data_IF_061469285980
#
_entry.id   IF_061469285980
#
_cell.length_a   1.000
_cell.length_b   1.000
_cell.length_c   1.000
_cell.angle_alpha   90.00
_cell.angle_beta   90.00
_cell.angle_gamma   90.00
#
_symmetry.space_group_name_H-M   'P 1'
#
loop_
_entity.id
_entity.type
_entity.pdbx_description
1 polymer ?
#
# COMPACT_ATOMS: atom_id res chain seq x y z
N UNK A 1 5.95 -10.42 -14.07
CA UNK A 1 5.31 -11.44 -13.25
C UNK A 1 4.86 -10.41 -11.57
N UNK A 2 3.56 -11.23 -11.23
CA UNK A 2 2.95 -10.16 -10.33
C UNK A 2 3.88 -10.33 -8.36
N UNK A 3 4.51 -11.15 -8.40
CA UNK A 3 5.46 -12.21 -7.29
C UNK A 3 6.52 -10.69 -6.23
N UNK A 4 5.84 -9.80 -5.66
CA UNK A 4 5.91 -9.63 -4.43
C UNK A 4 5.50 -10.22 -3.86
N UNK A 5 5.63 -10.85 -2.39
CA UNK A 5 4.51 -11.23 -1.47
C UNK A 5 3.72 -10.32 -0.48
N UNK A 6 4.02 -8.91 -1.37
CA UNK A 6 3.10 -7.94 -0.79
C UNK A 6 2.89 -7.05 -1.70
N UNK A 7 1.42 -5.49 -1.82
CA UNK A 7 1.81 -4.72 -2.20
C UNK A 7 1.42 -3.60 -1.39
N UNK A 8 2.29 -2.40 -1.46
CA UNK A 8 1.98 -0.81 -1.06
C UNK A 8 0.82 -0.71 -1.82
N UNK A 9 -0.06 -0.20 -0.72
CA UNK A 9 -1.36 0.24 -1.41
C UNK A 9 -1.92 1.64 -0.88
N UNK A 10 -2.71 2.58 -0.65
CA UNK A 10 -3.33 2.75 -0.30
C UNK A 10 -4.86 3.33 0.29
N UNK A 11 -5.33 3.58 1.09
CA UNK A 11 -6.92 3.73 0.75
C UNK A 11 -7.32 5.20 0.35
N UNK A 12 -8.52 4.78 -0.64
CA UNK A 12 -8.83 5.86 -1.50
C UNK A 12 -10.29 6.77 -0.73
N UNK A 13 -10.41 7.86 0.17
CA UNK A 13 -11.23 8.31 0.51
C UNK A 13 -11.75 9.51 -0.16
N UNK A 14 -13.52 9.47 -0.53
CA UNK A 14 -13.63 10.90 -1.07
C UNK A 14 -12.77 12.29 -0.95
N UNK A 15 -11.96 12.37 0.57
CA UNK A 15 -11.71 13.32 1.34
C UNK A 15 -10.74 13.55 1.25
N UNK A 16 -9.71 11.99 0.35
CA UNK A 16 -8.60 12.05 0.77
C UNK A 16 -7.98 10.80 -0.99
N UNK A 17 -7.84 11.80 -1.56
CA UNK A 17 -7.50 11.05 -3.04
C UNK A 17 -5.68 10.99 -3.64
N UNK A 18 -5.06 11.50 -2.38
CA UNK A 18 -3.66 12.08 -1.84
C UNK A 18 -2.72 10.35 -2.77
N UNK A 19 -3.27 9.14 -2.51
CA UNK A 19 -2.46 8.23 -3.09
C UNK A 19 -2.36 7.82 -3.89
N UNK A 20 -2.60 8.54 -5.02
CA UNK A 20 -2.55 8.27 -6.99
C UNK A 20 -0.80 8.63 -7.47
N UNK A 21 -0.40 8.05 -7.95
CA UNK A 21 0.84 8.63 -8.33
C UNK A 21 0.30 8.85 -10.23
N UNK A 22 0.57 10.17 -10.52
CA UNK A 22 0.54 10.11 -11.95
C UNK A 22 1.22 9.47 -12.94
N UNK A 23 2.30 9.56 -12.68
CA UNK A 23 3.60 8.54 -13.13
C UNK A 23 3.37 7.00 -13.12
N UNK A 24 2.51 6.54 -12.36
CA UNK A 24 2.77 4.95 -12.19
C UNK A 24 1.35 4.25 -12.50
N UNK A 25 0.20 5.10 -12.58
CA UNK A 25 -1.36 4.74 -12.31
C UNK A 25 -1.80 3.72 -11.33
N UNK A 26 -2.29 2.74 -11.27
CA UNK A 26 -2.77 1.69 -9.91
C UNK A 26 -3.71 0.44 -9.95
N UNK A 27 -4.07 0.27 -9.24
CA UNK A 27 -5.46 -0.74 -9.24
C UNK A 27 -6.46 -0.41 -8.15
N UNK A 28 -7.64 -0.56 -8.75
CA UNK A 28 -8.42 -0.79 -7.31
C UNK A 28 -8.79 -2.04 -6.85
N UNK A 29 -8.46 -2.45 -5.74
CA UNK A 29 -8.50 -4.03 -5.93
C UNK A 29 -9.96 -4.30 -4.95
N UNK A 30 -10.54 -5.00 -4.99
CA UNK A 30 -11.96 -5.50 -4.30
C UNK A 30 -11.65 -6.16 -2.71
N UNK A 31 -12.38 -5.81 -1.75
CA UNK A 31 -12.40 -5.79 -0.45
C UNK A 31 -12.57 -7.08 -0.13
N UNK A 32 -13.42 -7.84 -0.61
CA UNK A 32 -13.66 -9.56 -0.75
C UNK A 32 -12.48 -10.10 -0.93
N UNK A 33 -11.60 -10.02 -1.85
CA UNK A 33 -10.51 -10.74 -2.33
C UNK A 33 -8.89 -10.00 -1.57
N UNK A 34 -9.09 -9.59 -0.67
CA UNK A 34 -7.79 -8.59 0.06
C UNK A 34 -8.01 -8.67 1.39
N UNK A 35 -6.29 -9.47 1.85
CA UNK A 35 -6.41 -9.48 3.49
C UNK A 35 -5.28 -8.45 3.22
N UNK A 36 -5.76 -7.03 4.26
CA UNK A 36 -4.47 -6.70 4.86
C UNK A 36 -3.65 -6.73 5.98
N UNK A 37 -2.31 -6.48 5.74
CA UNK A 37 -0.98 -7.21 6.54
C UNK A 37 -0.85 -6.24 7.87
N UNK A 38 -0.69 -4.64 6.88
CA UNK A 38 -0.71 -3.52 8.27
C UNK A 38 -0.43 -2.23 7.46
N UNK A 39 -0.79 -1.46 8.28
CA UNK A 39 -0.71 -0.11 7.82
C UNK A 39 0.40 0.75 8.02
N UNK A 40 0.90 2.17 7.90
CA UNK A 40 1.42 3.04 7.97
C UNK A 40 0.38 4.64 7.96
N UNK A 41 0.83 5.66 8.64
CA UNK A 41 0.39 6.42 8.28
C UNK A 41 1.22 7.15 7.39
N UNK A 42 2.30 6.69 6.86
CA UNK A 42 2.98 7.68 5.92
C UNK A 42 4.03 6.57 5.22
N UNK A 43 5.07 7.01 4.37
CA UNK A 43 5.65 5.76 3.59
C UNK A 43 6.77 4.80 4.76
N UNK A 44 6.09 3.33 4.91
CA UNK A 44 6.46 2.92 5.77
C UNK A 44 7.69 2.39 5.13
N UNK A 45 7.91 2.62 3.71
CA UNK A 45 9.80 1.91 3.67
C UNK A 45 9.89 0.23 3.18
N UNK A 46 8.56 0.04 2.83
CA UNK A 46 8.12 -1.36 2.92
C UNK A 46 8.88 -2.21 1.55
N UNK A 47 9.14 -1.35 0.50
CA UNK A 47 9.47 -2.35 -0.84
C UNK A 47 10.45 -2.90 -1.11
N UNK A 48 11.48 -2.60 0.20
CA UNK A 48 12.77 -3.80 0.21
C UNK A 48 12.51 -4.88 1.17
N UNK A 49 11.50 -5.06 1.55
CA UNK A 49 11.42 -5.79 3.20
C UNK A 49 10.45 -7.05 2.85
N UNK A 50 10.73 -7.99 2.90
CA UNK A 50 10.27 -9.10 2.23
C UNK A 50 11.12 -10.16 2.96
N UNK A 51 9.93 -11.34 2.99
CA UNK A 51 9.54 -12.38 3.71
C UNK A 51 10.87 -13.29 3.07
N UNK A 52 11.13 -14.29 3.94
CA UNK A 52 11.99 -15.52 3.13
C UNK A 52 11.76 -16.82 4.61
N UNK A 53 10.82 -17.56 3.32
CA UNK A 53 10.49 -17.58 2.40
C UNK A 53 9.47 -16.75 2.04
N UNK A 54 9.02 -15.94 0.53
CA UNK A 54 8.18 -15.31 0.60
C UNK A 54 6.91 -15.52 0.57
N UNK A 55 5.90 -14.30 1.31
CA UNK A 55 5.03 -14.67 2.16
C UNK A 55 4.88 -14.44 3.63
N UNK A 56 3.40 -14.17 3.70
CA UNK A 56 3.11 -14.26 5.59
C UNK A 56 3.69 -15.90 6.43
N UNK A 57 3.99 -16.12 6.72
CA UNK A 57 4.48 -17.04 7.46
C UNK A 57 4.35 -16.95 9.27
N UNK A 58 4.45 -17.79 9.90
CA UNK A 58 4.69 -17.29 11.69
C UNK A 58 5.48 -16.80 12.35
N UNK A 59 6.80 -16.38 11.85
CA UNK A 59 7.80 -15.67 11.76
C UNK A 59 7.97 -14.14 11.21
N UNK A 60 6.76 -14.43 9.72
CA UNK A 60 6.98 -13.08 9.00
C UNK A 60 5.89 -12.36 8.57
N UNK A 61 5.66 -11.04 8.59
CA UNK A 61 4.33 -10.60 8.07
C UNK A 61 5.35 -9.42 6.79
N UNK A 62 5.00 -9.56 5.77
CA UNK A 62 5.16 -8.92 4.53
C UNK A 62 5.02 -7.68 4.76
N UNK A 63 6.08 -6.48 4.57
CA UNK A 63 5.91 -5.54 5.11
C UNK A 63 5.52 -4.42 6.25
N UNK A 64 5.53 -5.52 7.03
CA UNK A 64 4.89 -5.22 8.28
C UNK A 64 5.79 -5.24 9.63
N UNK A 65 6.63 -4.03 9.89
CA UNK A 65 7.24 -3.82 10.86
C UNK A 65 7.11 -2.87 12.04
N UNK A 66 8.29 -3.21 13.52
CA UNK A 66 7.96 -2.88 14.67
C UNK A 66 9.52 -2.35 14.73
N UNK A 67 9.81 -1.40 14.55
CA UNK A 67 11.20 -0.91 15.02
C UNK A 67 11.53 0.57 14.29
N UNK A 68 12.35 1.30 14.84
CA UNK A 68 13.00 2.56 14.15
C UNK A 68 13.48 1.86 12.75
N UNK A 69 12.94 2.70 11.81
CA UNK A 69 13.52 2.57 10.33
C UNK A 69 14.98 2.28 10.19
N UNK A 70 15.45 1.22 9.50
CA UNK A 70 16.51 0.99 9.80
C UNK A 70 17.59 1.70 8.56
N UNK A 71 17.39 2.79 8.42
CA UNK A 71 17.81 3.89 7.79
C UNK A 71 18.71 4.59 8.66
N UNK A 72 19.67 3.86 8.40
CA UNK A 72 21.33 5.40 8.58
C UNK A 72 21.01 6.50 7.19
N UNK A 73 21.05 7.78 7.31
CA UNK A 73 21.03 8.55 6.26
C UNK A 73 21.98 8.14 5.17
N UNK A 74 22.79 7.50 5.18
CA UNK A 74 23.62 7.21 4.29
C UNK A 74 23.31 6.32 2.80
N UNK A 75 22.09 5.44 3.18
CA UNK A 75 21.44 4.60 2.10
C UNK A 75 22.27 3.39 1.66
N UNK A 76 23.12 2.94 2.53
CA UNK A 76 23.84 1.82 2.29
C UNK A 76 23.51 0.32 3.56
N UNK A 77 22.31 -0.35 2.62
CA UNK A 77 22.38 -1.47 3.48
C UNK A 77 23.51 -2.52 3.97
N UNK A 78 24.03 -2.06 5.16
CA UNK A 78 25.07 -2.38 5.91
C UNK A 78 24.83 -4.05 5.97
N UNK A 79 25.40 -4.87 5.10
CA UNK A 79 25.72 -6.05 4.87
C UNK A 79 26.92 -6.36 5.62
N UNK A 80 27.04 -6.27 7.37
CA UNK A 80 27.48 -6.54 7.88
C UNK A 80 27.78 -6.06 9.48
N UNK A 81 27.60 -6.31 10.35
CA UNK A 81 27.47 -6.60 11.61
C UNK A 81 26.40 -5.07 12.51
N UNK A 82 24.77 -6.59 12.02
CA UNK A 82 24.23 -7.04 13.39
C UNK A 82 23.14 -5.63 13.85
N UNK A 83 22.17 -4.69 12.78
CA UNK A 83 21.29 -4.26 13.48
C UNK A 83 19.87 -3.89 12.85
N UNK A 84 19.73 -4.42 12.17
CA UNK A 84 18.20 -4.86 11.14
C UNK A 84 17.76 -5.79 10.58
N UNK A 85 18.29 -6.68 10.85
CA UNK A 85 18.36 -8.23 9.66
C UNK A 85 17.93 -9.26 11.05
N UNK A 86 17.49 -9.60 12.59
CA UNK A 86 17.26 -10.80 13.03
C UNK A 86 16.18 -9.96 14.22
N UNK A 87 14.82 -10.32 13.55
CA UNK A 87 13.60 -10.32 14.47
C UNK A 87 12.56 -9.61 13.64
N UNK A 88 11.87 -10.31 12.93
CA UNK A 88 10.28 -9.85 12.88
C UNK A 88 9.94 -9.49 14.21
N UNK A 89 9.74 -8.06 14.41
CA UNK A 89 9.02 -7.88 15.41
C UNK A 89 8.58 -8.73 16.39
N UNK A 90 8.59 -8.90 17.48
CA UNK A 90 7.69 -9.35 18.43
C UNK A 90 6.75 -8.40 18.58
N UNK A 91 5.59 -9.37 18.81
CA UNK A 91 4.10 -8.56 18.62
C UNK A 91 4.19 -7.48 19.73
N UNK A 92 4.53 -6.83 20.48
CA UNK A 92 4.78 -5.89 21.62
C UNK A 92 5.13 -4.42 20.74
N UNK A 93 5.85 -4.94 19.45
CA UNK A 93 6.31 -3.64 18.53
C UNK A 93 5.35 -3.18 17.38
N UNK A 94 4.16 -3.28 17.74
CA UNK A 94 2.83 -2.50 16.70
C UNK A 94 2.90 -0.82 17.56
N UNK A 95 2.24 -0.03 16.32
CA UNK A 95 1.59 0.94 16.93
C UNK A 95 1.03 0.39 17.59
N UNK A 96 1.07 1.25 19.77
CA UNK A 96 0.07 1.40 19.95
C UNK A 96 -0.97 2.60 20.01
N UNK A 97 -2.53 2.43 19.25
CA UNK A 97 -3.22 3.77 19.80
C UNK A 97 -3.20 4.41 20.55
N UNK A 98 -2.99 4.06 21.88
CA UNK A 98 -2.52 4.93 22.94
C UNK A 98 -1.65 5.68 23.13
N UNK A 99 -0.39 5.35 22.53
CA UNK A 99 0.76 5.63 23.40
C UNK A 99 1.10 7.54 22.95
N UNK A 100 -0.27 7.99 22.40
CA UNK A 100 -0.19 9.45 22.46
C UNK A 100 0.60 10.36 21.55
N UNK A 101 1.38 9.21 20.82
CA UNK A 101 2.68 10.12 19.54
C UNK A 101 1.48 10.95 18.84
N UNK A 102 1.85 12.10 18.30
CA UNK A 102 1.45 13.21 17.27
C UNK A 102 1.68 12.68 16.13
N UNK A 103 0.65 12.64 14.97
CA UNK A 103 0.46 12.36 13.65
C UNK A 103 1.77 13.44 13.14
N UNK A 104 2.47 13.97 13.42
CA UNK A 104 3.14 15.30 12.62
C UNK A 104 4.55 15.17 11.70
N UNK A 105 4.71 13.71 11.54
CA UNK A 105 5.26 13.34 10.38
C UNK A 105 5.57 11.93 9.94
N UNK A 106 5.98 11.75 8.62
CA UNK A 106 6.02 10.65 8.16
C UNK A 106 6.53 9.27 8.94
N UNK A 107 7.13 9.56 9.93
CA UNK A 107 7.86 8.61 11.20
C UNK A 107 6.08 8.08 12.44
N UNK A 108 5.06 8.64 12.08
CA UNK A 108 3.91 8.54 13.05
C UNK A 108 3.82 7.13 13.59
N UNK A 109 4.10 7.34 14.57
CA UNK A 109 3.90 6.29 15.72
C UNK A 109 5.43 5.77 15.90
N UNK A 110 6.32 6.18 15.89
CA UNK A 110 7.82 6.14 15.50
C UNK A 110 8.64 5.27 14.07
N UNK A 111 7.33 5.08 13.01
CA UNK A 111 7.22 4.23 11.91
C UNK A 111 7.30 2.92 11.69
N UNK A 112 6.19 2.52 13.19
CA UNK A 112 5.89 1.24 13.65
C UNK A 112 4.67 1.06 12.60
N UNK A 113 4.67 -0.35 12.49
CA UNK A 113 3.28 -0.44 11.80
C UNK A 113 2.13 -0.37 12.45
N UNK A 114 0.87 -0.55 12.10
CA UNK A 114 -0.55 -0.54 13.03
C UNK A 114 -0.99 -1.83 12.34
N UNK A 115 -1.68 -2.19 13.39
CA UNK A 115 -2.83 -3.56 13.08
C UNK A 115 -4.08 -3.23 12.23
N UNK A 116 -4.09 -4.10 11.20
CA UNK A 116 -5.35 -4.03 10.57
C UNK A 116 -6.26 -3.57 11.41
N UNK A 117 -6.78 -3.98 12.73
CA UNK A 117 -7.54 -3.83 13.73
C UNK A 117 -8.03 -2.43 14.07
N UNK A 118 -6.70 -1.78 14.05
CA UNK A 118 -6.30 -0.80 14.23
C UNK A 118 -6.53 0.17 12.98
N UNK A 119 -6.82 -0.14 12.19
CA UNK A 119 -6.54 0.74 11.00
C UNK A 119 -7.79 1.49 10.75
N UNK A 120 -8.79 1.77 11.61
CA UNK A 120 -10.27 2.32 11.76
C UNK A 120 -9.19 3.93 12.62
N UNK A 121 -8.80 3.37 13.71
CA UNK A 121 -7.84 4.65 14.39
C UNK A 121 -6.69 5.50 13.41
N UNK A 122 -6.31 4.49 12.83
CA UNK A 122 -5.50 4.95 11.94
C UNK A 122 -5.80 6.39 10.75
N UNK A 123 -7.13 5.50 10.10
CA UNK A 123 -7.99 6.70 9.22
C UNK A 123 -8.57 7.88 10.01
N UNK A 124 -8.89 7.55 11.22
CA UNK A 124 -9.40 8.68 11.83
C UNK A 124 -8.52 9.77 12.52
N UNK A 125 -7.53 10.11 13.01
CA UNK A 125 -6.04 10.42 12.79
C UNK A 125 -5.58 10.97 12.22
N UNK A 126 -5.41 10.73 11.10
CA UNK A 126 -4.74 10.94 9.90
C UNK A 126 -5.24 12.15 9.06
N UNK A 127 -4.36 12.96 9.74
CA UNK A 127 -4.52 14.64 9.76
C UNK A 127 -3.93 15.42 9.37
N UNK A 128 -2.44 14.45 8.55
CA UNK A 128 -1.73 15.18 7.08
C UNK A 128 -2.33 15.31 6.10
N UNK A 129 -2.86 16.72 5.78
CA UNK A 129 -3.67 16.80 4.73
C UNK A 129 -2.62 16.74 3.23
N UNK A 130 -1.15 16.48 3.71
CA UNK A 130 -0.29 15.93 2.46
C UNK A 130 0.19 15.03 2.23
N UNK A 131 0.01 14.01 3.25
CA UNK A 131 0.84 12.94 3.54
C UNK A 131 -0.07 11.47 2.80
N UNK A 132 0.10 10.30 2.21
CA UNK A 132 -1.09 9.32 2.25
C UNK A 132 -0.59 8.32 3.48
N UNK A 133 -1.41 7.53 3.19
CA UNK A 133 -0.92 6.23 4.07
C UNK A 133 -0.08 5.35 2.97
N UNK A 134 0.17 4.31 3.59
CA UNK A 134 0.63 3.16 3.44
C UNK A 134 0.16 1.54 3.82
N UNK A 135 -1.05 0.99 2.65
CA UNK A 135 -1.13 -0.14 3.63
C UNK A 135 -0.41 -1.22 2.59
N UNK A 136 -0.35 -2.24 3.31
CA UNK A 136 0.15 -3.48 3.18
C UNK A 136 -1.15 -4.43 2.77
N UNK A 137 -1.17 -4.78 1.34
CA UNK A 137 -1.77 -6.15 1.47
C UNK A 137 -1.21 -7.42 1.19
N UNK A 138 -1.85 -8.70 1.33
CA UNK A 138 -1.48 -9.80 1.36
C UNK A 138 -1.41 -10.41 -0.41
N UNK A 139 -0.04 -10.30 -0.98
CA UNK A 139 -0.37 -10.25 -2.43
C UNK A 139 -0.84 -11.87 -2.95
N UNK A 140 -0.70 -12.72 -1.49
CA UNK A 140 -1.10 -14.24 -2.61
C UNK A 140 -2.49 -14.04 -2.44
N UNK A 141 -3.44 -13.15 -1.19
CA UNK A 141 -5.03 -13.55 -1.24
C UNK A 141 -5.20 -12.93 -2.72
N UNK A 142 -4.81 -11.85 -3.07
CA UNK A 142 -5.64 -10.80 -4.22
C UNK A 142 -5.06 -11.90 -5.46
N UNK A 143 -3.85 -12.79 -5.84
CA UNK A 143 -3.78 -13.19 -7.00
C UNK A 143 -4.28 -13.99 -7.15
N UNK A 144 -4.49 -15.17 -6.06
CA UNK A 144 -5.51 -16.62 -6.20
C UNK A 144 -7.14 -15.97 -6.63
N UNK A 145 -7.37 -15.00 -6.35
CA UNK A 145 -8.43 -14.46 -7.02
C UNK A 145 -8.30 -13.79 -8.56
N UNK A 146 -7.44 -13.54 -8.95
CA UNK A 146 -7.17 -12.97 -10.32
C UNK A 146 -8.07 -13.81 -11.41
N UNK A 147 -9.13 -12.71 -12.24
CA UNK A 147 -9.07 -11.20 -12.39
C UNK A 147 -10.13 -10.37 -11.46
N UNK A 148 -10.87 -11.13 -10.61
CA UNK A 148 -12.14 -10.71 -9.77
C UNK A 148 -11.34 -10.00 -8.89
N UNK A 149 -10.20 -10.17 -8.48
CA UNK A 149 -9.82 -9.20 -7.32
C UNK A 149 -9.34 -7.47 -7.79
N UNK A 150 -9.40 -7.54 -9.00
CA UNK A 150 -9.24 -6.26 -9.50
C UNK A 150 -10.74 -5.39 -10.19
N UNK A 151 -11.01 -4.28 -9.13
CA UNK A 151 -12.31 -3.86 -9.77
C UNK A 151 -12.18 -2.89 -10.76
N UNK A 152 -10.55 -2.21 -10.57
CA UNK A 152 -10.36 -1.24 -11.77
C UNK A 152 -9.18 -0.61 -11.91
N UNK A 153 -8.67 -0.04 -13.11
CA UNK A 153 -7.05 0.10 -13.21
C UNK A 153 -7.28 1.42 -13.60
N UNK A 154 -6.34 2.47 -12.72
CA UNK A 154 -6.22 3.82 -12.70
C UNK A 154 -4.80 4.22 -13.79
N UNK A 155 -5.26 5.25 -14.82
CA UNK A 155 -4.14 5.62 -15.36
C UNK A 155 -4.31 7.61 -15.36
N UNK A 156 -3.19 8.15 -15.72
CA UNK A 156 -3.03 9.20 -15.84
C UNK A 156 -3.43 10.22 -17.45
N UNK A 157 -4.42 8.79 -18.42
CA UNK A 157 -4.96 9.63 -19.82
C UNK A 157 -3.50 9.76 -20.96
N UNK A 158 -2.39 9.50 -20.54
CA UNK A 158 -1.23 9.69 -21.13
C UNK A 158 -0.90 9.13 -22.01
N UNK A 159 -1.50 7.37 -21.81
CA UNK A 159 -0.70 6.18 -22.43
C UNK A 159 0.59 5.33 -21.30
N UNK A 160 0.57 6.02 -19.96
CA UNK A 160 1.94 5.75 -18.80
C UNK A 160 1.11 3.89 -18.70
N UNK A 161 2.24 3.82 -17.16
CA UNK A 161 2.23 2.77 -16.90
C UNK A 161 0.87 2.25 -16.63
N UNK A 162 0.38 2.67 -15.89
CA UNK A 162 -1.17 2.64 -16.29
C UNK A 162 -2.49 2.08 -17.04
N UNK A 163 -2.25 2.61 -18.41
CA UNK A 163 -2.44 2.23 -19.73
C UNK A 163 -1.82 1.11 -20.19
N UNK A 164 -0.91 0.71 -20.41
CA UNK A 164 0.15 -0.22 -20.66
C UNK A 164 -0.46 -1.66 -19.76
N UNK A 165 -0.45 -1.55 -18.33
CA UNK A 165 -0.80 -2.58 -17.20
C UNK A 165 -2.29 -2.98 -17.53
N UNK A 166 -3.65 -2.14 -18.00
CA UNK A 166 -4.46 -2.38 -18.55
C UNK A 166 -4.44 -3.20 -19.64
N UNK A 167 -3.53 -3.03 -20.47
CA UNK A 167 -3.57 -3.33 -21.69
C UNK A 167 -3.22 -5.17 -21.50
N UNK A 168 -1.96 -5.24 -20.95
CA UNK A 168 -1.19 -6.25 -20.52
C UNK A 168 -2.65 -7.65 -19.77
N UNK A 169 -3.30 -6.33 -18.93
CA UNK A 169 -3.82 -7.46 -17.70
C UNK A 169 -5.38 -8.19 -18.80
N UNK A 170 -5.96 -7.29 -19.55
CA UNK A 170 -6.61 -7.63 -20.33
C UNK A 170 -6.26 -9.05 -21.63
N UNK A 171 -5.37 -8.51 -21.89
CA UNK A 171 -4.48 -9.80 -22.92
C UNK A 171 -4.41 -11.33 -22.10
N UNK A 172 -4.43 -10.90 -20.19
CA UNK A 172 -4.08 -12.39 -19.77
C UNK A 172 -5.40 -12.50 -19.13
N UNK A 173 -6.52 -11.81 -19.12
CA UNK A 173 -7.62 -12.16 -18.46
C UNK A 173 -8.46 -11.24 -19.62
N UNK A 174 -9.25 -12.04 -20.37
CA UNK A 174 -9.78 -11.49 -21.66
C UNK A 174 -11.65 -11.17 -21.50
N UNK A 175 -11.65 -12.27 -19.92
CA UNK A 175 -13.39 -12.01 -19.36
C UNK A 175 -13.49 -10.89 -18.70
N UNK A 176 -12.31 -10.48 -18.24
CA UNK A 176 -12.57 -9.70 -17.50
C UNK A 176 -13.21 -8.22 -17.30
N UNK A 177 -13.84 -7.56 -16.71
CA UNK A 177 -14.40 -6.28 -16.79
C UNK A 177 -14.11 -5.19 -15.79
N UNK A 178 -13.13 -4.97 -15.30
CA UNK A 178 -12.53 -4.12 -14.86
C UNK A 178 -12.26 -2.88 -15.75
N UNK A 179 -12.88 -1.91 -15.60
CA UNK A 179 -12.59 -0.96 -16.28
C UNK A 179 -11.09 -0.04 -15.96
N UNK A 180 -10.92 1.08 -16.94
CA UNK A 180 -9.84 1.53 -17.06
C UNK A 180 -10.30 2.78 -16.74
N UNK A 181 -10.28 3.45 -15.32
CA UNK A 181 -10.36 5.07 -14.98
C UNK A 181 -9.27 6.01 -15.10
N UNK A 182 -9.44 7.22 -15.31
CA UNK A 182 -8.92 8.61 -15.15
C UNK A 182 -9.09 9.29 -14.71
N UNK A 183 -7.87 9.33 -13.49
CA UNK A 183 -7.84 9.99 -12.45
C UNK A 183 -8.06 11.87 -12.85
N UNK A 184 -8.90 12.46 -12.29
CA UNK A 184 -8.42 13.82 -12.57
C UNK A 184 -9.24 14.42 -11.17
N UNK A 185 -8.10 15.01 -11.08
CA UNK A 185 -8.12 15.57 -9.29
C UNK A 185 -8.84 16.80 -9.64
N UNK A 186 -9.60 17.71 -8.46
CA UNK A 186 -9.83 18.82 -8.46
C UNK A 186 -11.51 18.97 -8.68
N UNK A 187 -12.08 20.49 -8.13
CA UNK A 187 -12.82 20.78 -7.59
C UNK A 187 -14.05 20.70 -9.21
N UNK A 188 -12.83 20.66 -10.35
CA UNK A 188 -13.90 20.64 -12.49
C UNK A 188 -14.56 19.76 -12.27
N UNK A 189 -14.49 18.17 -11.12
CA UNK A 189 -15.12 17.17 -11.48
C UNK A 189 -16.32 17.21 -10.56
N UNK A 190 -17.06 16.73 -10.46
CA UNK A 190 -18.68 17.39 -9.57
C UNK A 190 -18.76 15.55 -9.41
N UNK A 191 -19.06 14.50 -10.71
CA UNK A 191 -19.11 12.87 -10.19
C UNK A 191 -17.66 12.70 -9.54
N UNK A 192 -16.97 12.88 -8.51
CA UNK A 192 -15.97 12.94 -8.55
C UNK A 192 -14.46 12.28 -9.72
N UNK A 193 -13.49 12.12 -8.20
CA UNK A 193 -12.21 12.17 -9.06
C UNK A 193 -11.74 10.90 -10.03
N UNK A 194 -12.67 10.24 -10.58
CA UNK A 194 -12.11 8.84 -11.68
C UNK A 194 -13.47 9.12 -12.56
N UNK A 195 -12.65 9.18 -13.77
CA UNK A 195 -13.72 8.60 -15.16
C UNK A 195 -13.03 7.51 -15.76
N UNK A 196 -14.20 7.05 -16.15
CA UNK A 196 -13.95 5.58 -16.85
C UNK A 196 -14.03 6.21 -18.24
N UNK A 197 -13.20 5.41 -18.91
CA UNK A 197 -12.82 5.54 -20.27
C UNK A 197 -12.52 4.60 -21.14
N UNK A 198 -13.05 3.14 -20.42
CA UNK A 198 -13.18 2.21 -21.28
C UNK A 198 -13.96 1.03 -20.56
#
# INVERSE_FOLDING_TARGET
>A
GFLSDRMSASVVHPEKVQAFSIEGGGVVLNPKYVTVLCAFGGDGGTRGRTCSPPGKNPNCVPGCWAGPACWNEEGNDRKGKGGCWQGAGQWSDWCDPFSGMPAMSDGWCGGRAWQPEDLGELLSRDRARDVYNEIIVDAQAWNEHLPDSIEAVLTDGQGGAGAQWYTDFLSSYPESRAPLLLYVPGPENPGGPFVQIS
#
